data_IF_312888419300
#
_entry.id   IF_312888419300
#
_cell.length_a   1.000
_cell.length_b   1.000
_cell.length_c   1.000
_cell.angle_alpha   90.00
_cell.angle_beta   90.00
_cell.angle_gamma   90.00
#
_symmetry.space_group_name_H-M   'P 1'
#
loop_
_entity.id
_entity.type
_entity.pdbx_description
1 polymer ?
#
# COMPACT_ATOMS: atom_id res chain seq x y z
N UNK A 1 8.15 -6.90 -38.66
CA UNK A 1 8.06 -7.52 -37.66
C UNK A 1 7.37 -6.46 -36.57
N UNK A 2 6.19 -6.42 -35.91
CA UNK A 2 5.79 -5.89 -34.86
C UNK A 2 6.91 -5.97 -33.39
N UNK A 3 7.69 -5.72 -32.70
CA UNK A 3 7.78 -5.93 -31.80
C UNK A 3 7.14 -5.91 -30.18
N UNK A 4 6.95 -7.03 -29.76
CA UNK A 4 6.68 -7.05 -28.77
C UNK A 4 7.17 -6.83 -27.83
N UNK A 5 6.81 -5.70 -27.29
CA UNK A 5 7.14 -5.10 -25.87
C UNK A 5 6.70 -5.79 -24.84
N UNK A 6 7.01 -5.10 -23.48
CA UNK A 6 5.86 -5.53 -22.48
C UNK A 6 4.46 -5.09 -22.71
N UNK A 7 3.91 -6.06 -22.34
CA UNK A 7 2.28 -5.63 -22.55
C UNK A 7 2.17 -4.40 -21.55
N UNK A 8 1.51 -3.69 -22.05
CA UNK A 8 0.86 -2.23 -21.45
C UNK A 8 0.13 -2.48 -19.87
N UNK A 9 0.79 -2.02 -18.89
CA UNK A 9 -0.24 -2.12 -17.92
C UNK A 9 -0.89 -0.74 -17.65
N UNK A 10 -2.40 -0.89 -17.62
CA UNK A 10 -3.32 0.36 -17.43
C UNK A 10 -3.09 0.82 -16.55
N UNK A 11 -2.89 -0.09 -15.65
CA UNK A 11 -2.66 1.08 -14.05
C UNK A 11 -1.24 0.29 -13.24
N UNK A 12 -0.07 0.55 -13.43
CA UNK A 12 0.91 0.44 -12.84
C UNK A 12 0.97 0.94 -11.73
N UNK A 13 1.88 0.36 -10.37
CA UNK A 13 2.26 0.77 -9.31
C UNK A 13 3.43 1.70 -9.43
N UNK A 14 3.51 2.91 -10.05
CA UNK A 14 4.64 3.92 -10.26
C UNK A 14 4.87 5.24 -8.91
N UNK A 15 3.34 5.19 -8.61
CA UNK A 15 3.17 6.04 -7.16
C UNK A 15 4.22 6.07 -6.23
N UNK A 16 5.35 6.71 -5.91
CA UNK A 16 5.69 6.97 -4.63
C UNK A 16 5.47 7.83 -3.38
N UNK A 17 5.22 6.88 -2.43
CA UNK A 17 4.81 7.52 -1.00
C UNK A 17 5.85 7.60 -0.27
N UNK A 18 6.27 9.09 0.34
CA UNK A 18 6.96 9.24 1.12
C UNK A 18 6.46 9.75 2.46
N UNK A 19 6.31 9.28 3.79
CA UNK A 19 5.81 9.54 4.79
C UNK A 19 7.08 9.59 6.08
N UNK A 20 6.80 10.68 7.04
CA UNK A 20 7.44 10.55 8.14
C UNK A 20 6.59 10.16 9.18
N UNK A 21 7.03 9.17 9.95
CA UNK A 21 6.49 8.62 11.03
C UNK A 21 6.73 9.32 12.41
N UNK A 22 6.48 9.61 13.37
CA UNK A 22 7.02 9.21 14.91
C UNK A 22 6.93 7.97 15.35
N UNK A 23 7.93 7.95 16.49
CA UNK A 23 8.47 6.40 17.29
C UNK A 23 6.98 5.18 17.60
N UNK A 24 5.62 5.85 18.01
CA UNK A 24 4.25 5.57 18.12
C UNK A 24 4.02 5.38 17.04
N UNK A 25 3.57 5.58 15.82
CA UNK A 25 3.23 5.39 14.59
C UNK A 25 4.29 4.39 14.05
N UNK A 26 5.56 4.28 14.15
CA UNK A 26 6.39 3.37 13.45
C UNK A 26 5.97 1.75 14.30
N UNK A 27 5.80 1.83 15.60
CA UNK A 27 5.40 0.54 16.33
C UNK A 27 4.27 0.33 16.14
N UNK A 28 3.29 0.90 15.95
CA UNK A 28 1.71 0.30 15.79
C UNK A 28 1.66 0.09 14.31
N UNK A 29 2.44 0.53 13.18
CA UNK A 29 2.44 -0.20 12.55
C UNK A 29 3.39 -1.09 12.02
N UNK A 30 4.55 -1.18 12.53
CA UNK A 30 5.39 -2.68 12.72
C UNK A 30 4.27 -3.74 13.47
N UNK A 31 3.76 -3.21 14.50
CA UNK A 31 2.90 -4.27 14.68
C UNK A 31 2.00 -5.09 14.26
N UNK A 32 0.88 -4.04 13.99
CA UNK A 32 -0.36 -4.25 12.59
C UNK A 32 0.84 -5.40 11.65
N UNK A 33 1.42 -5.09 10.85
CA UNK A 33 2.65 -5.64 9.83
C UNK A 33 2.74 -7.22 10.49
N UNK A 34 3.25 -7.24 11.57
CA UNK A 34 3.72 -8.51 12.08
C UNK A 34 2.23 -9.25 12.24
N UNK A 35 1.16 -8.42 12.77
CA UNK A 35 0.04 -9.24 13.00
C UNK A 35 -0.70 -9.95 12.05
N UNK A 36 -0.32 -9.22 11.27
CA UNK A 36 -1.24 -9.23 9.77
C UNK A 36 -0.25 -10.38 8.77
N UNK A 37 0.84 -10.21 8.92
CA UNK A 37 2.30 -11.01 8.31
C UNK A 37 1.78 -10.16 6.49
N UNK A 38 1.61 -9.22 6.58
CA UNK A 38 1.46 -8.09 5.18
C UNK A 38 3.26 -7.26 5.73
N UNK A 39 3.97 -6.73 4.40
CA UNK A 39 4.42 -5.61 4.49
C UNK A 39 3.79 -4.33 5.14
N UNK A 40 4.94 -3.04 5.25
CA UNK A 40 4.45 -2.24 5.39
C UNK A 40 3.94 -1.67 4.67
N UNK A 41 3.78 -1.67 3.58
CA UNK A 41 3.36 -1.05 2.42
C UNK A 41 1.77 -1.26 2.30
N UNK A 42 1.64 -2.91 2.27
CA UNK A 42 0.68 -3.84 2.01
C UNK A 42 -0.48 -3.31 3.07
N UNK A 43 -0.12 -3.54 4.37
CA UNK A 43 -0.35 -2.90 5.78
C UNK A 43 -1.07 -1.55 5.56
N UNK A 44 -0.97 -0.51 4.98
CA UNK A 44 -1.02 0.91 5.10
C UNK A 44 -2.20 0.74 3.28
N UNK A 45 -1.88 0.27 2.45
CA UNK A 45 -2.38 -0.31 1.57
C UNK A 45 -4.00 -0.16 1.75
N UNK A 46 -4.19 -1.54 2.23
CA UNK A 46 -5.14 -2.10 3.05
C UNK A 46 -6.22 -1.68 4.60
N UNK A 47 -5.15 -0.40 5.21
CA UNK A 47 -5.85 -0.08 6.02
C UNK A 47 -6.75 1.86 5.19
N UNK A 48 -6.22 2.03 4.08
CA UNK A 48 -6.64 3.19 3.06
C UNK A 48 -7.96 2.19 2.96
N UNK A 49 -8.07 1.01 2.26
CA UNK A 49 -9.55 0.51 1.62
C UNK A 49 -10.50 -0.28 2.67
N UNK A 50 -9.96 -0.40 3.84
CA UNK A 50 -10.64 -0.34 4.79
C UNK A 50 -11.32 1.08 5.61
N UNK A 51 -11.09 2.57 5.27
CA UNK A 51 -11.44 3.42 5.91
C UNK A 51 -12.26 3.78 4.60
N UNK A 52 -12.09 3.37 3.02
CA UNK A 52 -12.57 3.74 2.08
C UNK A 52 -14.26 3.38 2.19
N UNK A 53 -13.92 1.72 2.64
CA UNK A 53 -15.40 1.09 2.79
C UNK A 53 -16.21 1.65 4.07
N UNK A 54 -15.58 1.96 5.20
CA UNK A 54 -16.30 3.26 6.09
C UNK A 54 -17.16 4.42 5.50
N UNK A 55 -16.02 4.79 4.91
CA UNK A 55 -16.66 6.36 3.91
C UNK A 55 -17.77 6.66 3.08
N UNK A 56 -17.98 5.03 2.45
CA UNK A 56 -19.38 4.56 1.79
C UNK A 56 -20.47 4.21 2.31
N UNK A 57 -20.22 4.31 3.68
CA UNK A 57 -21.68 3.42 4.62
C UNK A 57 -22.05 4.70 5.13
#
# INVERSE_FOLDING_TARGET
MKKIGRPKSDNPRNIRLEITLNKNENEKLKRMSETLKLSKTSTIVKGLELLEKELDK
#
